data_IF_027336395714
#
_entry.id   IF_027336395714
#
_cell.length_a   1.000
_cell.length_b   1.000
_cell.length_c   1.000
_cell.angle_alpha   90.00
_cell.angle_beta   90.00
_cell.angle_gamma   90.00
#
_symmetry.space_group_name_H-M   'P 1'
#
loop_
_entity.id
_entity.type
_entity.pdbx_description
1 polymer ?
#
# COMPACT_ATOMS: atom_id res chain seq x y z
N UNK A 1 16.00 -4.25 15.69
CA UNK A 1 15.48 -3.10 15.99
C UNK A 1 16.40 -2.44 15.06
N UNK A 2 16.16 -1.62 13.92
CA UNK A 2 16.89 -1.03 13.29
C UNK A 2 17.13 0.90 13.90
N UNK A 3 18.32 0.72 13.16
CA UNK A 3 19.20 2.19 13.79
C UNK A 3 18.33 3.63 12.43
N UNK A 4 17.08 3.95 13.26
CA UNK A 4 16.49 4.91 12.57
C UNK A 4 17.89 6.03 12.95
N UNK A 5 18.28 6.94 11.60
CA UNK A 5 19.92 7.53 11.77
C UNK A 5 19.10 9.19 11.29
N UNK A 6 18.96 9.34 12.98
CA UNK A 6 18.42 10.70 12.98
C UNK A 6 19.04 12.16 13.04
N UNK A 7 19.19 12.10 11.40
CA UNK A 7 19.90 13.17 10.55
C UNK A 7 18.87 13.76 10.85
N UNK A 8 18.82 15.43 12.10
CA UNK A 8 17.66 15.70 11.97
C UNK A 8 18.26 17.61 11.19
N UNK A 9 19.17 17.30 10.50
CA UNK A 9 19.89 18.76 10.60
C UNK A 9 19.86 18.68 8.69
N UNK A 10 19.62 18.00 7.98
CA UNK A 10 19.92 17.24 6.47
C UNK A 10 18.85 18.27 5.77
N UNK A 11 19.10 19.26 4.61
CA UNK A 11 18.67 19.80 4.12
C UNK A 11 18.79 19.72 2.75
N UNK A 12 19.74 19.26 2.36
CA UNK A 12 20.22 18.79 0.81
C UNK A 12 20.44 16.99 0.81
N UNK A 13 20.04 16.44 -0.19
CA UNK A 13 19.84 15.32 -0.39
C UNK A 13 20.20 14.94 -1.70
N UNK A 14 21.32 14.76 -2.20
CA UNK A 14 21.66 14.76 -4.04
C UNK A 14 22.17 13.15 -4.42
N UNK A 15 21.39 12.14 -4.91
CA UNK A 15 21.74 11.19 -5.31
C UNK A 15 21.90 11.30 -7.16
N UNK A 16 21.57 12.74 -7.40
CA UNK A 16 21.15 12.43 -9.15
C UNK A 16 22.14 11.91 -9.80
N UNK A 17 21.95 10.96 -10.98
CA UNK A 17 23.12 10.59 -11.70
C UNK A 17 23.92 9.54 -10.40
N UNK A 18 23.47 8.96 -9.86
CA UNK A 18 24.13 7.84 -8.94
C UNK A 18 23.45 6.69 -9.23
N UNK A 19 22.65 5.89 -10.06
CA UNK A 19 21.31 5.07 -10.42
C UNK A 19 20.91 4.06 -8.93
N UNK A 20 20.02 5.27 -8.45
CA UNK A 20 19.44 5.02 -7.24
C UNK A 20 18.80 4.02 -7.41
N UNK A 21 18.00 3.22 -8.65
CA UNK A 21 17.23 2.83 -9.49
C UNK A 21 15.41 2.65 -8.55
N UNK A 22 14.71 1.69 -8.64
CA UNK A 22 13.21 2.08 -7.83
C UNK A 22 13.79 1.68 -6.53
N UNK A 23 14.74 0.28 -6.28
CA UNK A 23 14.43 -0.78 -4.82
C UNK A 23 14.98 0.87 -4.27
N UNK A 24 16.05 1.76 -4.73
CA UNK A 24 17.08 2.27 -3.70
C UNK A 24 15.91 3.99 -3.40
N UNK A 25 15.31 3.82 -4.48
CA UNK A 25 14.14 5.52 -4.40
C UNK A 25 13.29 4.99 -3.45
N UNK A 26 12.96 3.87 -3.01
CA UNK A 26 11.80 3.45 -2.29
C UNK A 26 12.49 3.57 -0.99
N UNK A 27 13.52 2.84 -0.98
CA UNK A 27 14.45 2.81 0.69
C UNK A 27 14.85 4.49 0.59
N UNK A 28 15.29 5.45 -0.47
CA UNK A 28 14.83 6.76 0.45
C UNK A 28 13.70 7.20 0.93
N UNK A 29 12.37 7.08 -0.12
CA UNK A 29 11.28 7.38 0.81
C UNK A 29 11.18 6.81 2.20
N UNK A 30 11.40 5.75 2.41
CA UNK A 30 10.93 5.15 3.78
C UNK A 30 12.03 6.25 4.74
N UNK A 31 12.83 6.36 4.56
CA UNK A 31 14.02 7.19 5.11
C UNK A 31 13.13 8.48 5.12
N UNK A 32 13.31 9.13 4.39
CA UNK A 32 12.69 10.76 4.19
C UNK A 32 10.92 10.58 5.19
N UNK A 33 10.39 9.28 4.49
CA UNK A 33 9.07 9.14 5.91
C UNK A 33 9.14 9.39 6.81
N UNK A 34 10.20 8.38 7.47
CA UNK A 34 10.00 8.50 8.97
C UNK A 34 11.18 9.58 9.60
N UNK A 35 11.81 10.59 8.91
CA UNK A 35 12.91 11.41 9.42
C UNK A 35 12.92 12.59 8.48
N UNK A 36 14.02 13.66 8.56
CA UNK A 36 14.28 14.42 7.30
C UNK A 36 13.56 15.79 7.67
N UNK A 37 13.07 16.39 8.94
CA UNK A 37 12.13 18.18 9.03
C UNK A 37 12.61 18.75 8.53
N UNK A 38 13.92 18.97 8.02
CA UNK A 38 14.34 20.07 7.32
C UNK A 38 14.78 20.26 6.01
N UNK A 39 14.69 18.75 5.35
CA UNK A 39 14.35 18.86 3.78
C UNK A 39 14.16 19.51 2.87
N UNK A 40 14.95 20.28 2.27
CA UNK A 40 14.56 21.60 1.50
C UNK A 40 14.83 20.90 0.06
N UNK A 41 15.92 20.73 -0.17
CA UNK A 41 16.20 19.46 -1.64
C UNK A 41 16.08 17.96 -1.58
N UNK A 42 15.37 17.19 -2.94
CA UNK A 42 15.41 15.83 -2.94
C UNK A 42 15.69 15.95 -4.24
N UNK A 43 17.04 15.28 -4.63
CA UNK A 43 17.30 15.25 -5.95
C UNK A 43 17.87 14.02 -6.23
N UNK A 44 17.04 12.87 -7.76
CA UNK A 44 17.01 11.87 -7.50
C UNK A 44 16.74 11.37 -9.34
N UNK A 45 17.48 12.84 -10.01
CA UNK A 45 17.41 12.72 -11.15
C UNK A 45 18.07 11.74 -12.05
N UNK A 46 18.21 11.10 -13.20
CA UNK A 46 18.75 10.27 -13.89
C UNK A 46 19.28 9.03 -13.05
N UNK A 47 17.75 8.41 -12.72
CA UNK A 47 18.35 7.77 -11.90
C UNK A 47 17.53 6.09 -11.72
N UNK A 48 16.70 5.77 -13.50
CA UNK A 48 16.40 4.62 -13.75
C UNK A 48 15.37 4.30 -12.81
N UNK A 49 14.45 5.38 -12.38
CA UNK A 49 13.46 5.62 -11.59
C UNK A 49 11.78 4.92 -12.10
N UNK A 50 11.41 3.90 -11.80
CA UNK A 50 9.87 3.53 -12.74
C UNK A 50 8.66 4.34 -11.98
N UNK A 51 8.04 4.37 -11.96
CA UNK A 51 6.75 5.37 -11.79
C UNK A 51 6.07 4.91 -10.28
N UNK A 52 6.06 3.62 -9.99
CA UNK A 52 5.39 3.23 -8.80
C UNK A 52 6.75 3.86 -7.66
N UNK A 53 8.09 3.88 -7.98
CA UNK A 53 8.87 4.40 -7.16
C UNK A 53 9.08 6.35 -6.80
N UNK A 54 8.82 6.70 -8.03
CA UNK A 54 8.32 8.50 -8.26
C UNK A 54 7.08 8.60 -7.45
N UNK A 55 6.12 7.86 -7.49
CA UNK A 55 5.02 8.07 -7.05
C UNK A 55 5.24 8.03 -5.08
N UNK A 56 5.89 6.99 -4.90
CA UNK A 56 6.35 6.94 -3.26
C UNK A 56 7.16 7.78 -2.99
N UNK A 57 8.27 8.11 -3.53
CA UNK A 57 8.73 9.57 -2.95
C UNK A 57 8.61 10.50 -3.23
N UNK A 58 7.36 10.97 -3.95
CA UNK A 58 6.37 12.15 -4.09
C UNK A 58 5.35 12.36 -2.87
N UNK A 59 4.68 10.95 -2.53
CA UNK A 59 4.14 10.53 -0.98
C UNK A 59 4.82 11.08 -0.20
N UNK A 60 6.57 10.46 0.21
CA UNK A 60 7.26 10.22 1.25
C UNK A 60 7.48 12.04 1.61
N UNK A 61 7.66 13.04 0.58
CA UNK A 61 7.97 14.58 0.77
C UNK A 61 6.32 15.34 1.14
N UNK A 62 5.59 14.33 1.12
CA UNK A 62 4.15 15.38 0.99
C UNK A 62 4.10 16.25 3.09
N UNK A 63 4.62 15.73 3.68
CA UNK A 63 5.31 16.08 5.11
C UNK A 63 6.18 17.17 5.81
N UNK A 64 7.07 17.16 3.89
CA UNK A 64 8.26 17.90 4.22
C UNK A 64 7.75 19.60 4.05
N UNK A 65 7.23 20.21 4.87
CA UNK A 65 7.11 21.48 4.55
C UNK A 65 8.55 22.82 4.51
N UNK A 66 9.36 22.31 4.94
CA UNK A 66 10.40 23.31 4.06
C UNK A 66 11.01 22.89 2.73
N UNK A 67 9.98 21.60 2.30
CA UNK A 67 10.63 21.28 0.52
C UNK A 67 10.54 22.24 -0.39
N UNK A 68 11.83 22.85 -0.73
CA UNK A 68 11.65 23.71 -2.13
C UNK A 68 11.54 23.42 -3.41
N UNK A 69 12.30 21.81 -3.58
CA UNK A 69 12.98 21.23 -4.66
C UNK A 69 12.68 19.64 -4.29
N UNK A 70 11.69 18.98 -5.54
CA UNK A 70 11.90 17.37 -5.96
C UNK A 70 12.90 17.13 -7.02
N UNK A 71 13.13 16.80 -7.84
CA UNK A 71 13.94 16.52 -8.83
C UNK A 71 14.04 15.29 -8.55
N UNK A 72 13.10 14.81 -10.11
CA UNK A 72 13.15 13.31 -10.55
C UNK A 72 13.19 13.28 -12.29
N UNK A 73 13.68 14.61 -12.76
CA UNK A 73 14.14 14.45 -14.27
C UNK A 73 14.70 13.15 -14.94
N UNK A 74 14.80 12.69 -16.29
CA UNK A 74 15.68 11.58 -16.38
C UNK A 74 15.28 10.34 -15.82
N UNK A 75 14.20 10.21 -15.53
CA UNK A 75 14.04 8.93 -14.86
C UNK A 75 13.09 8.20 -16.19
N UNK A 76 12.13 7.13 -15.45
CA UNK A 76 11.12 5.87 -16.48
C UNK A 76 10.24 6.01 -16.25
N UNK A 77 9.28 7.55 -15.96
CA UNK A 77 7.69 7.12 -15.21
C UNK A 77 7.26 7.33 -16.54
N UNK A 78 7.71 7.94 -17.72
CA UNK A 78 5.98 7.85 -18.94
C UNK A 78 5.16 8.44 -18.93
N UNK A 79 4.39 8.95 -19.75
CA UNK A 79 3.68 9.82 -19.88
C UNK A 79 2.69 9.76 -18.79
N UNK A 80 1.70 8.84 -18.29
CA UNK A 80 0.90 9.01 -17.72
C UNK A 80 1.52 8.40 -15.95
N UNK A 81 2.61 8.16 -15.70
CA UNK A 81 3.46 8.44 -14.50
C UNK A 81 4.02 10.04 -14.54
N UNK A 82 4.38 11.15 -15.23
CA UNK A 82 4.74 12.05 -15.34
C UNK A 82 3.05 12.84 -14.71
N UNK A 83 2.35 12.55 -15.46
CA UNK A 83 0.43 12.99 -15.17
C UNK A 83 0.07 12.69 -13.66
N UNK A 84 0.45 11.49 -13.13
CA UNK A 84 -0.15 10.94 -12.01
C UNK A 84 1.16 11.50 -10.95
N UNK A 85 2.12 11.95 -11.09
CA UNK A 85 3.49 12.04 -10.59
C UNK A 85 2.57 14.34 -10.35
N UNK A 86 2.42 14.66 -10.93
CA UNK A 86 1.93 16.31 -11.04
C UNK A 86 0.55 16.16 -9.92
N UNK A 87 -0.25 15.44 -10.44
CA UNK A 87 -1.77 14.88 -9.25
C UNK A 87 -1.44 14.96 -8.10
N UNK A 88 -0.28 13.82 -7.68
CA UNK A 88 0.24 13.74 -6.23
C UNK A 88 0.25 15.09 -6.02
N UNK A 89 1.66 15.94 -6.34
CA UNK A 89 2.08 16.84 -5.69
C UNK A 89 0.87 18.08 -5.81
N UNK A 90 0.18 18.02 -6.87
CA UNK A 90 -0.99 19.21 -6.79
C UNK A 90 -2.08 18.80 -5.73
N UNK A 91 -2.54 17.43 -5.12
CA UNK A 91 -3.34 17.05 -3.91
C UNK A 91 -2.65 17.58 -2.55
N UNK A 92 -1.16 17.32 -2.03
CA UNK A 92 -0.46 18.02 -1.61
C UNK A 92 -0.15 19.77 -1.26
N UNK A 93 -0.71 19.99 -2.11
CA UNK A 93 -0.44 21.83 -2.72
C UNK A 93 1.10 21.94 -2.93
N UNK A 94 1.97 20.52 -3.26
CA UNK A 94 3.29 20.94 -3.90
C UNK A 94 3.84 21.02 -5.10
N UNK A 95 2.89 21.46 -5.85
CA UNK A 95 2.68 21.33 -7.77
C UNK A 95 3.92 22.09 -7.68
N UNK A 96 5.02 23.22 -7.28
CA UNK A 96 5.45 23.85 -7.55
C UNK A 96 7.09 23.88 -7.06
N UNK A 97 6.67 22.14 -6.34
CA UNK A 97 8.65 22.14 -5.58
C UNK A 97 8.57 20.94 -6.66
N UNK A 98 8.27 20.44 -7.90
CA UNK A 98 8.84 19.49 -8.78
C UNK A 98 9.58 19.97 -9.90
N UNK A 99 10.67 19.48 -9.77
CA UNK A 99 11.05 20.44 -11.34
C UNK A 99 11.03 19.76 -12.36
N UNK A 100 11.61 20.29 -13.50
CA UNK A 100 11.17 19.73 -14.85
C UNK A 100 11.25 17.93 -15.31
N UNK A 101 10.10 17.52 -15.60
CA UNK A 101 10.29 16.10 -16.51
C UNK A 101 10.34 15.96 -17.52
N UNK A 102 11.37 17.34 -18.42
CA UNK A 102 11.06 17.28 -19.98
C UNK A 102 11.77 16.06 -20.44
N UNK A 103 13.00 15.42 -19.69
CA UNK A 103 13.95 13.87 -20.30
C UNK A 103 13.17 12.94 -19.54
N UNK A 104 12.58 12.78 -18.74
CA UNK A 104 11.91 11.40 -18.73
C UNK A 104 11.60 10.74 -20.12
N UNK A 105 12.58 9.51 -19.75
CA UNK A 105 12.82 8.48 -20.98
C UNK A 105 11.72 7.49 -21.31
N UNK A 106 10.91 7.90 -20.30
CA UNK A 106 9.67 6.70 -20.69
C UNK A 106 9.17 5.31 -19.75
N UNK A 107 8.63 4.27 -20.14
CA UNK A 107 8.22 3.54 -19.54
C UNK A 107 9.15 2.08 -20.39
N UNK A 108 10.11 1.82 -19.94
CA UNK A 108 11.05 0.84 -19.90
C UNK A 108 10.27 -0.61 -19.58
N UNK A 109 9.92 -1.09 -20.74
CA UNK A 109 9.40 -2.54 -20.79
C UNK A 109 10.06 -3.51 -20.83
N UNK A 110 11.59 -3.16 -20.76
CA UNK A 110 12.59 -4.67 -20.60
C UNK A 110 12.34 -5.17 -19.07
N UNK A 111 11.87 -6.21 -19.15
CA UNK A 111 12.38 -7.63 -18.04
C UNK A 111 13.54 -7.33 -17.57
N UNK A 112 13.48 -6.64 -16.56
CA UNK A 112 15.15 -7.16 -15.51
C UNK A 112 14.76 -8.55 -15.18
N UNK A 113 15.14 -9.33 -15.72
CA UNK A 113 16.00 -10.98 -15.39
C UNK A 113 16.80 -10.63 -14.55
N UNK A 114 16.78 -10.51 -13.39
CA UNK A 114 18.01 -10.66 -12.52
C UNK A 114 18.24 -12.02 -12.38
N UNK A 115 18.81 -12.74 -13.59
CA UNK A 115 19.50 -14.00 -13.21
C UNK A 115 20.25 -13.98 -11.94
N UNK A 116 19.68 -14.54 -10.52
CA UNK A 116 20.31 -14.45 -9.30
C UNK A 116 20.43 -15.80 -9.48
N UNK A 117 21.82 -16.62 -9.57
CA UNK A 117 22.41 -17.80 -9.41
C UNK A 117 21.77 -18.05 -7.93
N UNK A 118 21.19 -19.11 -7.73
CA UNK A 118 20.67 -20.43 -6.59
C UNK A 118 21.91 -20.97 -6.37
N UNK A 119 22.85 -21.05 -6.07
CA UNK A 119 23.81 -22.05 -5.52
C UNK A 119 23.29 -22.83 -4.67
N UNK A 120 22.52 -24.22 -5.39
CA UNK A 120 22.34 -25.62 -4.76
C UNK A 120 23.38 -25.70 -3.41
N UNK A 121 23.01 -25.48 -2.17
CA UNK A 121 23.01 -25.59 -1.07
C UNK A 121 22.69 -27.20 -1.07
N UNK A 122 22.82 -28.37 -0.89
CA UNK A 122 22.30 -30.13 -0.58
C UNK A 122 22.83 -30.01 1.12
N UNK A 123 21.84 -29.75 1.76
CA UNK A 123 21.77 -30.46 3.02
C UNK A 123 21.91 -32.36 3.24
N UNK A 124 22.44 -32.70 2.81
CA UNK A 124 22.46 -34.30 3.44
C UNK A 124 21.56 -34.67 4.91
N UNK A 125 20.44 -35.68 4.87
CA UNK A 125 20.59 -36.21 5.89
C UNK A 125 21.30 -36.30 7.41
N UNK A 126 21.25 -36.07 8.74
CA UNK A 126 21.86 -37.19 9.91
C UNK A 126 20.70 -37.43 10.58
N UNK A 127 19.95 -38.25 10.75
CA UNK A 127 19.21 -38.99 12.13
C UNK A 127 20.38 -40.21 12.78
N UNK A 128 19.74 -39.41 14.20
CA UNK A 128 19.79 -40.54 15.48
C UNK A 128 21.04 -40.08 16.25
N UNK A 129 21.11 -40.23 17.41
CA UNK A 129 21.20 -40.78 18.49
C UNK A 129 20.38 -40.07 19.95
N UNK A 130 19.35 -41.69 20.43
CA UNK A 130 18.78 -41.16 21.69
C UNK A 130 19.33 -41.01 22.87
N UNK A 131 19.07 -40.40 24.40
CA UNK A 131 19.13 -40.66 25.23
C UNK A 131 17.88 -40.29 26.17
N UNK A 132 17.65 -41.42 26.69
CA UNK A 132 16.73 -41.04 27.82
C UNK A 132 17.22 -41.55 29.10
N UNK A 133 16.61 -41.03 30.20
CA UNK A 133 16.37 -41.45 31.62
C UNK A 133 17.55 -41.07 32.55
N UNK A 134 17.47 -41.08 33.59
CA UNK A 134 16.22 -40.73 34.99
C UNK A 134 16.69 -40.20 35.97
N UNK A 135 15.88 -39.61 36.60
CA UNK A 135 15.90 -39.39 38.27
C UNK A 135 16.35 -38.78 39.02
N UNK A 136 15.39 -37.83 40.19
CA UNK A 136 15.45 -38.02 41.44
C UNK A 136 17.08 -37.20 42.42
N UNK A 137 16.35 -36.02 43.23
CA UNK A 137 15.16 -36.25 43.96
C UNK A 137 15.58 -35.01 45.09
N UNK A 138 14.50 -34.36 45.38
CA UNK A 138 13.81 -33.83 46.73
C UNK A 138 15.26 -32.64 47.54
N UNK A 139 14.76 -31.48 47.45
CA UNK A 139 14.26 -30.99 49.24
C UNK A 139 13.93 -29.48 49.37
N UNK A 140 12.73 -29.05 49.94
CA UNK A 140 12.83 -27.82 50.17
C UNK A 140 12.31 -28.01 51.41
N UNK A 141 13.11 -27.30 52.73
CA UNK A 141 12.33 -26.44 53.46
C UNK A 141 13.03 -25.16 53.67
N UNK A 142 12.04 -24.26 53.56
CA UNK A 142 11.08 -23.02 54.72
C UNK A 142 12.30 -22.23 55.90
N UNK A 143 11.96 -20.91 55.66
CA UNK A 143 11.56 -20.04 56.68
C UNK A 143 12.76 -18.69 56.66
N UNK A 144 11.94 -17.45 57.05
CA UNK A 144 13.00 -16.90 58.29
C UNK A 144 13.13 -15.10 57.44
N UNK A 145 12.33 -14.24 57.85
CA UNK A 145 12.05 -13.05 57.89
C UNK A 145 13.36 -11.80 58.14
N UNK A 146 12.52 -10.54 58.04
CA UNK A 146 13.04 -9.54 58.49
C UNK A 146 14.62 -8.70 57.78
N UNK A 147 14.53 -7.50 57.12
CA UNK A 147 14.58 -5.80 57.47
C UNK A 147 15.65 -5.76 56.97
N UNK A 148 15.36 -4.08 56.60
CA UNK A 148 16.24 -2.79 56.99
C UNK A 148 16.80 -2.16 55.37
N UNK A 149 16.34 -1.19 55.03
CA UNK A 149 16.58 -0.08 54.16
C UNK A 149 17.93 0.34 54.86
N UNK A 150 18.84 1.02 54.26
CA UNK A 150 18.68 2.63 54.07
C UNK A 150 19.21 3.54 52.74
N UNK A 151 17.98 4.33 53.07
CA UNK A 151 18.94 6.07 52.36
C UNK A 151 19.50 6.24 51.38
N UNK A 152 18.81 6.76 50.44
CA UNK A 152 19.46 7.90 49.48
C UNK A 152 20.49 9.00 50.33
N UNK A 153 21.05 9.83 49.39
CA UNK A 153 20.80 11.66 49.55
C UNK A 153 21.04 12.15 48.39
N UNK A 154 21.07 13.80 48.25
CA UNK A 154 20.22 13.98 48.10
C UNK A 154 19.95 15.42 47.34
N UNK A 155 18.47 16.15 46.34
CA UNK A 155 18.38 17.39 45.99
C UNK A 155 18.83 18.07 45.43
N UNK A 156 19.05 18.98 44.53
CA UNK A 156 18.71 20.63 45.04
C UNK A 156 17.62 20.92 43.72
N UNK A 157 16.66 21.17 44.56
CA UNK A 157 15.31 22.13 43.87
C UNK A 157 15.49 23.68 43.49
N UNK A 158 14.97 24.08 42.46
CA UNK A 158 14.74 25.72 42.18
C UNK A 158 13.40 25.91 40.86
N UNK A 159 12.59 25.79 40.90
CA UNK A 159 11.33 26.12 40.07
C UNK A 159 11.43 27.83 40.55
N UNK A 160 10.74 29.07 39.70
CA UNK A 160 10.05 28.55 38.40
C UNK A 160 10.20 30.00 37.21
N UNK A 161 9.64 29.86 35.88
CA UNK A 161 9.13 30.81 35.05
C UNK A 161 9.02 30.83 33.60
N UNK A 162 7.69 30.20 33.63
CA UNK A 162 7.40 30.80 32.16
C UNK A 162 7.92 30.56 31.08
N UNK A 163 7.34 29.40 30.24
CA UNK A 163 7.21 29.36 28.24
C UNK A 163 6.39 28.19 28.03
N UNK A 164 5.46 28.21 27.80
CA UNK A 164 4.80 27.31 26.31
C UNK A 164 4.82 26.32 26.09
N UNK A 165 3.50 25.70 26.14
CA UNK A 165 3.52 24.37 25.69
C UNK A 165 3.87 23.99 24.43
N UNK A 166 4.81 23.06 24.04
CA UNK A 166 4.88 22.86 22.57
C UNK A 166 3.77 22.04 22.04
N UNK A 167 4.31 22.44 20.36
CA UNK A 167 2.92 22.67 19.85
C UNK A 167 2.71 21.11 19.33
N UNK A 168 1.40 20.63 19.86
CA UNK A 168 0.88 19.18 19.32
C UNK A 168 1.13 18.89 18.23
N UNK A 169 1.74 17.81 17.52
CA UNK A 169 1.42 17.31 16.49
C UNK A 169 0.10 17.88 15.64
N UNK A 170 0.14 18.46 14.76
CA UNK A 170 -1.07 18.55 13.81
C UNK A 170 -1.14 16.95 13.29
N UNK A 171 -2.32 16.44 14.02
CA UNK A 171 -2.70 15.09 12.98
C UNK A 171 -2.91 15.72 11.61
N UNK A 172 -2.59 14.36 10.68
CA UNK A 172 -2.73 14.76 9.58
C UNK A 172 -3.48 15.32 9.06
N UNK A 173 -4.33 15.89 7.98
CA UNK A 173 -5.54 15.92 7.51
C UNK A 173 -6.27 15.36 6.86
N UNK A 174 -8.10 15.96 7.50
CA UNK A 174 -8.67 14.61 7.49
C UNK A 174 -8.25 13.97 6.07
N UNK A 175 -8.46 12.55 5.77
CA UNK A 175 -8.84 12.19 4.30
C UNK A 175 -10.07 12.58 4.08
N UNK A 176 -10.30 12.98 2.73
CA UNK A 176 -11.52 12.71 2.19
C UNK A 176 -11.44 11.84 1.21
N UNK A 177 -12.57 11.11 0.72
CA UNK A 177 -12.95 9.90 -0.70
C UNK A 177 -12.28 10.72 -1.45
N UNK A 178 -12.25 11.22 -2.11
CA UNK A 178 -11.29 12.39 -3.61
C UNK A 178 -10.08 11.80 -3.64
N UNK A 179 -9.40 12.02 -2.21
CA UNK A 179 -8.22 12.10 -1.88
C UNK A 179 -7.61 10.58 -1.92
N UNK A 180 -8.58 9.81 -1.22
CA UNK A 180 -7.88 8.46 -1.38
C UNK A 180 -8.50 7.27 -3.04
N UNK A 181 -9.26 8.29 -3.62
CA UNK A 181 -9.78 7.86 -4.83
C UNK A 181 -8.65 7.98 -5.67
N UNK A 182 -7.90 9.15 -5.20
CA UNK A 182 -7.03 9.46 -6.04
C UNK A 182 -5.67 8.60 -6.06
N UNK A 183 -5.44 8.57 -5.12
CA UNK A 183 -4.20 7.47 -3.98
C UNK A 183 -4.18 6.86 -3.14
N UNK A 184 -5.40 5.97 -3.74
CA UNK A 184 -5.58 4.48 -2.28
C UNK A 184 -4.31 3.91 -1.99
N UNK A 185 -4.58 4.30 -0.39
CA UNK A 185 -3.68 3.60 0.25
C UNK A 185 -4.32 2.80 1.75
N UNK A 186 -4.13 1.67 2.20
CA UNK A 186 -4.73 0.87 3.49
C UNK A 186 -4.96 2.21 4.45
N UNK A 187 -3.82 3.20 4.46
CA UNK A 187 -4.38 4.26 5.61
C UNK A 187 -4.96 5.35 5.26
N UNK A 188 -5.03 5.93 4.34
CA UNK A 188 -6.02 7.01 4.04
C UNK A 188 -7.41 6.19 3.73
N UNK A 189 -7.52 4.31 3.67
CA UNK A 189 -8.86 4.44 3.61
C UNK A 189 -9.35 3.99 5.12
N UNK A 190 -8.49 3.83 5.92
CA UNK A 190 -8.74 3.77 7.65
C UNK A 190 -8.91 5.03 8.11
N UNK A 191 -8.14 6.38 7.85
CA UNK A 191 -8.11 7.52 7.95
C UNK A 191 -9.90 8.31 7.92
N UNK A 192 -10.84 7.46 6.37
CA UNK A 192 -12.20 7.75 6.61
C UNK A 192 -12.59 7.66 7.59
N UNK A 193 -12.32 6.46 8.30
CA UNK A 193 -13.02 6.63 9.96
C UNK A 193 -14.05 5.54 9.38
N UNK A 194 -14.93 5.22 10.47
CA UNK A 194 -15.74 4.03 10.46
C UNK A 194 -17.42 4.35 9.29
N UNK A 195 -17.00 5.74 8.91
CA UNK A 195 -18.53 5.84 7.57
C UNK A 195 -17.88 5.64 5.71
N UNK A 196 -16.47 5.24 6.17
CA UNK A 196 -15.60 5.49 5.14
C UNK A 196 -16.18 4.64 3.75
N UNK A 197 -16.90 3.31 4.10
CA UNK A 197 -17.82 2.32 3.13
C UNK A 197 -18.78 3.12 2.32
N UNK A 198 -19.86 4.24 3.57
CA UNK A 198 -20.63 4.44 2.77
C UNK A 198 -20.35 6.07 2.06
N UNK A 199 -19.48 7.00 2.51
CA UNK A 199 -18.73 8.13 2.20
C UNK A 199 -18.75 7.42 0.69
N UNK A 200 -17.75 6.63 0.13
CA UNK A 200 -17.09 5.75 -0.78
C UNK A 200 -18.14 5.81 -1.87
N UNK A 201 -19.40 5.08 -1.53
CA UNK A 201 -20.71 4.31 -2.27
C UNK A 201 -21.31 5.80 -2.41
N UNK A 202 -21.42 6.96 -1.84
CA UNK A 202 -22.20 8.22 -1.79
C UNK A 202 -21.29 9.49 -3.41
N UNK A 203 -19.71 9.30 -3.30
CA UNK A 203 -19.31 10.08 -3.86
C UNK A 203 -19.04 9.50 -5.01
N UNK A 204 -19.17 7.63 -5.43
CA UNK A 204 -19.08 7.35 -6.59
C UNK A 204 -20.72 7.42 -7.35
N UNK A 205 -20.37 7.67 -8.54
CA UNK A 205 -21.88 7.88 -9.65
C UNK A 205 -21.73 6.48 -10.04
N UNK A 206 -22.86 5.92 -8.92
CA UNK A 206 -23.46 4.11 -9.33
C UNK A 206 -24.26 4.05 -10.37
N UNK A 207 -24.62 5.53 -11.45
CA UNK A 207 -24.97 4.66 -12.53
C UNK A 207 -24.52 4.39 -13.80
N UNK A 208 -23.27 4.69 -13.63
CA UNK A 208 -22.07 4.66 -14.60
C UNK A 208 -21.19 3.39 -14.46
N UNK A 209 -21.21 2.82 -14.80
CA UNK A 209 -20.28 0.77 -14.51
C UNK A 209 -19.10 1.18 -14.93
N UNK A 210 -18.84 2.26 -15.39
CA UNK A 210 -17.13 2.48 -15.50
C UNK A 210 -16.51 3.17 -14.00
N UNK A 211 -17.35 4.21 -14.19
CA UNK A 211 -17.26 4.76 -12.46
C UNK A 211 -16.86 3.89 -11.37
N UNK A 212 -17.94 2.47 -11.57
CA UNK A 212 -18.39 1.69 -10.26
C UNK A 212 -16.36 0.82 -10.62
N UNK A 213 -16.46 0.76 -11.95
CA UNK A 213 -15.24 -0.17 -11.94
C UNK A 213 -13.98 0.68 -11.24
N UNK A 214 -13.71 1.73 -11.62
CA UNK A 214 -12.59 2.54 -11.35
C UNK A 214 -12.54 2.13 -9.63
N UNK A 215 -13.93 2.70 -8.88
CA UNK A 215 -14.06 2.56 -7.24
C UNK A 215 -13.41 1.38 -6.71
N UNK A 216 -14.38 0.44 -7.11
CA UNK A 216 -13.60 -0.88 -6.87
C UNK A 216 -12.39 -1.40 -7.20
N UNK A 217 -11.80 -0.96 -8.14
CA UNK A 217 -10.16 -1.73 -8.57
C UNK A 217 -9.41 -0.80 -7.30
N UNK A 218 -9.62 0.71 -7.25
CA UNK A 218 -9.08 1.57 -6.40
C UNK A 218 -9.17 1.12 -5.09
N UNK A 219 -10.54 0.90 -4.38
CA UNK A 219 -11.18 0.13 -2.96
C UNK A 219 -10.17 -1.06 -3.02
N UNK A 220 -9.80 -1.94 -3.37
CA UNK A 220 -9.60 -3.59 -3.19
C UNK A 220 -8.15 -3.13 -3.80
N UNK A 221 -7.54 -2.63 -4.25
CA UNK A 221 -5.96 -2.28 -4.37
C UNK A 221 -5.18 -2.26 -2.91
N UNK A 222 -6.10 -1.55 -1.98
CA UNK A 222 -5.25 -1.59 -0.33
C UNK A 222 -5.30 -2.50 0.12
N UNK A 223 -6.26 -3.49 -0.39
CA UNK A 223 -6.81 -4.82 0.52
C UNK A 223 -5.18 -5.89 0.70
N UNK A 224 -5.18 -5.79 1.97
CA UNK A 224 -4.01 -6.29 2.89
C UNK A 224 -4.68 -7.47 4.08
N UNK A 225 -4.10 -8.55 4.24
CA UNK A 225 -4.40 -9.33 4.41
C UNK A 225 -4.39 -9.33 6.39
N UNK A 226 -4.55 -7.75 6.80
CA UNK A 226 -4.74 -7.11 7.77
C UNK A 226 -6.05 -7.19 8.32
N UNK A 227 -7.00 -7.64 9.48
CA UNK A 227 -8.05 -7.65 10.03
C UNK A 227 -8.77 -6.48 9.49
N UNK A 228 -8.10 -4.76 10.14
CA UNK A 228 -8.57 -3.64 10.27
C UNK A 228 -9.09 -3.30 8.53
N UNK A 229 -7.84 -3.57 7.90
CA UNK A 229 -8.09 -3.19 6.27
C UNK A 229 -8.80 -3.74 5.46
N UNK A 230 -8.84 -5.49 5.76
CA UNK A 230 -9.63 -6.25 4.79
C UNK A 230 -10.59 -5.98 5.36
N UNK A 231 -11.43 -5.17 6.78
CA UNK A 231 -12.98 -5.42 6.55
C UNK A 231 -13.37 -3.97 5.67
N UNK A 232 -12.18 -2.82 6.17
CA UNK A 232 -12.82 -1.56 5.48
C UNK A 232 -12.98 -1.69 4.06
N UNK A 233 -12.12 -2.75 3.68
CA UNK A 233 -11.85 -3.05 1.78
C UNK A 233 -13.27 -3.70 1.54
N UNK A 234 -13.32 -4.58 2.58
CA UNK A 234 -14.49 -5.69 2.28
C UNK A 234 -16.01 -4.68 2.23
N UNK A 235 -16.05 -3.91 3.54
CA UNK A 235 -17.60 -2.86 3.83
C UNK A 235 -17.63 -1.93 2.59
N UNK A 236 -16.38 -1.25 1.96
CA UNK A 236 -16.60 -0.01 1.05
C UNK A 236 -16.70 -1.13 -0.19
N UNK A 237 -16.37 -2.52 -0.79
CA UNK A 237 -16.99 -3.41 -1.84
C UNK A 237 -18.12 -3.46 -1.78
N UNK A 238 -18.69 -3.73 -0.50
CA UNK A 238 -20.40 -4.45 0.42
C UNK A 238 -21.01 -2.90 -0.23
N UNK A 239 -21.02 -1.53 0.47
CA UNK A 239 -22.02 -0.14 -0.06
C UNK A 239 -21.55 -0.30 -1.28
N UNK A 240 -19.97 -0.24 -2.46
CA UNK A 240 -20.53 0.48 -3.67
C UNK A 240 -21.02 -0.53 -4.56
N UNK A 241 -21.01 -1.49 -4.38
CA UNK A 241 -22.00 -2.87 -5.19
C UNK A 241 -23.49 -3.12 -4.97
N UNK A 242 -23.41 -3.32 -3.36
CA UNK A 242 -24.71 -3.01 -2.90
C UNK A 242 -25.79 -1.89 -3.47
N UNK A 243 -25.42 -0.88 -3.74
CA UNK A 243 -26.02 0.30 -4.45
C UNK A 243 -25.59 0.46 -5.71
N UNK A 244 -24.97 -0.03 -6.67
CA UNK A 244 -25.22 -0.61 -7.83
C UNK A 244 -25.81 -1.10 -8.60
N UNK A 245 -25.84 -2.69 -7.76
CA UNK A 245 -26.52 -3.37 -7.80
C UNK A 245 -27.77 -3.80 -7.80
N UNK A 246 -28.42 -2.95 -6.28
CA UNK A 246 -29.68 -2.63 -5.73
C UNK A 246 -30.39 -1.39 -7.20
N UNK A 247 -29.66 -1.26 -8.23
CA UNK A 247 -30.51 0.12 -9.28
C UNK A 247 -30.50 -0.99 -10.35
N UNK A 248 -32.38 -1.00 -10.66
CA UNK A 248 -32.81 -1.39 -11.29
C UNK A 248 -32.43 -1.04 -12.92
N UNK A 249 -31.58 0.01 -13.48
CA UNK A 249 -30.87 1.01 -14.22
C UNK A 249 -29.62 0.52 -14.31
N UNK A 250 -28.91 0.22 -13.39
CA UNK A 250 -27.51 -0.17 -13.52
C UNK A 250 -26.96 -1.63 -14.13
N UNK A 251 -26.36 -1.13 -15.56
CA UNK A 251 -26.13 -2.91 -16.35
C UNK A 251 -24.93 -3.36 -15.64
N UNK A 252 -25.55 -4.45 -15.15
CA UNK A 252 -24.22 -5.57 -14.26
C UNK A 252 -23.47 -6.14 -15.43
N UNK A 253 -24.07 -6.61 -16.32
CA UNK A 253 -23.18 -6.70 -18.03
C UNK A 253 -22.10 -6.02 -18.37
N UNK A 254 -22.37 -4.64 -18.38
CA UNK A 254 -21.09 -4.02 -18.86
C UNK A 254 -20.50 -3.36 -17.50
N UNK A 255 -20.57 -3.64 -16.32
CA UNK A 255 -19.90 -3.83 -15.03
C UNK A 255 -18.89 -4.75 -15.03
N UNK A 256 -18.94 -6.03 -15.40
CA UNK A 256 -18.46 -7.36 -15.57
C UNK A 256 -17.68 -7.09 -16.47
N UNK A 257 -17.88 -6.78 -17.26
CA UNK A 257 -16.88 -6.94 -18.74
C UNK A 257 -16.30 -5.69 -18.61
N UNK A 258 -16.62 -4.50 -18.46
CA UNK A 258 -15.18 -3.34 -17.94
C UNK A 258 -14.21 -4.14 -16.79
N UNK A 259 -14.64 -4.45 -15.73
CA UNK A 259 -13.97 -5.19 -14.67
C UNK A 259 -12.94 -6.06 -15.49
N UNK A 260 -13.11 -7.33 -16.10
CA UNK A 260 -12.14 -7.96 -16.66
C UNK A 260 -11.23 -7.41 -17.58
N UNK A 261 -11.96 -6.26 -18.21
CA UNK A 261 -11.03 -5.35 -19.43
C UNK A 261 -9.70 -4.58 -18.46
N UNK A 262 -10.71 -4.18 -17.49
CA UNK A 262 -9.10 -3.09 -16.62
C UNK A 262 -8.02 -4.59 -15.85
N UNK A 263 -8.65 -5.48 -15.51
CA UNK A 263 -8.20 -6.43 -15.02
C UNK A 263 -6.99 -7.36 -16.12
N UNK A 264 -7.11 -6.41 -17.48
CA UNK A 264 -6.47 -7.38 -18.41
C UNK A 264 -6.43 -8.84 -19.02
N UNK A 265 -7.92 -9.24 -18.35
CA UNK A 265 -8.87 -10.75 -19.34
C UNK A 265 -9.30 -10.44 -20.02
N UNK A 266 -9.98 -9.64 -20.47
CA UNK A 266 -10.59 -9.27 -21.89
C UNK A 266 -9.97 -8.35 -22.29
N UNK A 267 -10.27 -8.19 -23.99
CA UNK A 267 -9.99 -7.18 -25.00
C UNK A 267 -10.89 -6.51 -24.75
N UNK A 268 -10.19 -5.07 -25.48
CA UNK A 268 -11.68 -3.90 -25.62
C UNK A 268 -10.57 -3.34 -26.83
N UNK A 269 -11.45 -2.76 -27.73
CA UNK A 269 -10.87 -1.42 -29.00
C UNK A 269 -10.50 -0.49 -28.08
N UNK A 270 -10.55 0.25 -27.32
CA UNK A 270 -10.02 1.10 -26.53
C UNK A 270 -8.86 0.48 -26.25
N UNK A 271 -7.56 1.00 -26.01
CA UNK A 271 -6.05 1.22 -25.66
C UNK A 271 -6.40 1.62 -23.71
N UNK A 272 -6.56 0.50 -22.77
CA UNK A 272 -7.03 0.49 -21.40
C UNK A 272 -5.57 -0.30 -20.68
N UNK A 273 -5.02 0.08 -19.98
CA UNK A 273 -4.08 -0.11 -19.45
C UNK A 273 -4.36 -0.96 -18.49
N UNK A 274 -4.12 -2.43 -18.28
CA UNK A 274 -4.39 -2.66 -17.05
C UNK A 274 -3.56 -2.93 -16.16
N UNK A 275 -4.26 -3.32 -15.18
CA UNK A 275 -3.58 -3.12 -13.47
C UNK A 275 -2.88 -4.05 -13.61
N UNK A 276 -1.36 -4.03 -13.10
CA UNK A 276 -0.16 -4.69 -12.85
C UNK A 276 -0.57 -5.98 -11.44
N UNK A 277 -1.44 -5.69 -10.16
CA UNK A 277 -1.69 -6.55 -9.23
C UNK A 277 -3.34 -6.95 -9.14
N UNK A 278 -3.33 -8.18 -9.35
CA UNK A 278 -4.73 -8.85 -9.48
C UNK A 278 -4.91 -9.12 -8.05
N UNK A 279 -3.97 -9.18 -6.61
CA UNK A 279 -4.16 -10.07 -5.78
C UNK A 279 -5.67 -8.99 -4.92
N UNK A 280 -5.44 -8.49 -5.12
CA UNK A 280 -6.52 -7.34 -4.02
C UNK A 280 -7.81 -6.90 -4.77
N UNK A 281 -8.01 -6.83 -5.93
CA UNK A 281 -9.03 -6.94 -6.73
C UNK A 281 -9.88 -9.01 -6.84
N UNK A 282 -9.40 -9.50 -6.81
CA UNK A 282 -9.80 -11.17 -6.55
C UNK A 282 -9.87 -11.42 -5.43
N UNK A 283 -9.41 -10.79 -3.68
CA UNK A 283 -10.14 -10.89 -2.83
C UNK A 283 -11.34 -10.50 -2.34
N UNK A 284 -11.24 -8.87 -3.34
CA UNK A 284 -12.46 -8.19 -2.89
C UNK A 284 -14.04 -8.75 -4.06
N UNK A 285 -13.21 -9.76 -4.87
CA UNK A 285 -14.51 -10.12 -6.08
C UNK A 285 -14.69 -11.53 -4.78
N UNK A 286 -13.37 -12.48 -4.60
CA UNK A 286 -13.75 -13.55 -3.63
C UNK A 286 -15.00 -13.16 -2.05
N UNK A 287 -14.58 -12.10 -1.84
CA UNK A 287 -15.99 -11.67 -0.66
C UNK A 287 -17.32 -11.28 -1.50
N UNK A 288 -17.29 -10.24 -2.56
CA UNK A 288 -18.20 -10.05 -3.01
C UNK A 288 -19.34 -11.00 -3.81
N UNK A 289 -18.84 -12.14 -4.58
CA UNK A 289 -19.73 -12.92 -5.01
C UNK A 289 -20.36 -13.83 -3.71
N UNK A 290 -19.98 -14.02 -2.66
CA UNK A 290 -20.80 -14.31 -1.75
C UNK A 290 -21.77 -13.33 -0.75
N UNK A 291 -21.59 -12.74 -1.11
CA UNK A 291 -22.81 -11.47 -0.37
C UNK A 291 -24.25 -11.48 -1.55
N UNK A 292 -25.37 -11.62 -0.86
CA UNK A 292 -27.26 -11.75 -1.09
C UNK A 292 -27.62 -10.73 -2.23
N UNK A 293 -26.52 -9.78 -2.48
CA UNK A 293 -27.06 -8.43 -3.78
C UNK A 293 -25.82 -8.81 -4.82
N UNK A 294 -24.72 -9.94 -4.69
CA UNK A 294 -24.50 -9.99 -5.93
C UNK A 294 -25.58 -10.82 -7.36
N UNK A 295 -25.76 -10.09 -8.34
CA UNK A 295 -26.05 -10.85 -9.46
C UNK A 295 -25.73 -12.39 -9.76
N UNK A 296 -26.36 -13.57 -9.04
CA UNK A 296 -25.98 -14.84 -9.04
C UNK A 296 -25.68 -15.23 -11.12
N UNK A 297 -26.29 -14.43 -11.81
CA UNK A 297 -26.27 -14.85 -13.32
C UNK A 297 -25.12 -14.38 -13.83
N UNK A 298 -24.27 -13.81 -13.03
CA UNK A 298 -22.44 -13.19 -13.55
C UNK A 298 -21.57 -14.16 -12.80
N UNK A 299 -21.88 -14.97 -12.26
CA UNK A 299 -21.16 -16.11 -11.42
C UNK A 299 -20.21 -17.06 -12.24
N UNK A 300 -21.28 -17.50 -13.95
CA UNK A 300 -20.30 -18.39 -14.93
C UNK A 300 -19.94 -17.97 -15.90
N UNK A 301 -20.18 -16.61 -16.33
CA UNK A 301 -19.15 -15.79 -16.90
C UNK A 301 -17.91 -15.46 -16.25
N UNK A 302 -17.71 -15.16 -14.95
CA UNK A 302 -16.92 -14.70 -14.08
C UNK A 302 -16.10 -16.19 -14.22
N UNK A 303 -16.47 -17.05 -14.15
CA UNK A 303 -15.54 -18.27 -13.79
C UNK A 303 -15.18 -18.97 -14.91
N UNK A 304 -15.28 -18.19 -16.40
CA UNK A 304 -15.47 -18.60 -17.57
C UNK A 304 -13.83 -17.81 -17.53
N UNK A 305 -13.81 -16.46 -17.24
CA UNK A 305 -12.36 -15.70 -17.38
C UNK A 305 -11.43 -15.96 -16.10
N UNK A 306 -11.43 -16.49 -14.98
CA UNK A 306 -10.99 -17.10 -14.14
C UNK A 306 -10.20 -18.34 -14.14
N UNK A 307 -10.53 -19.09 -15.11
CA UNK A 307 -10.04 -20.29 -15.68
C UNK A 307 -9.60 -20.28 -17.10
N UNK A 308 -9.63 -19.01 -17.47
CA UNK A 308 -8.40 -19.18 -18.88
C UNK A 308 -6.74 -18.76 -18.15
N UNK A 309 -5.85 -19.57 -19.35
CA UNK A 309 -4.70 -19.26 -18.72
C UNK A 309 -4.42 -17.51 -18.93
N UNK A 310 -3.55 -17.17 -18.05
CA UNK A 310 -3.62 -15.65 -17.89
C UNK A 310 -2.10 -15.35 -17.09
N UNK A 311 -1.10 -14.89 -17.43
CA UNK A 311 0.34 -14.76 -16.25
C UNK A 311 -0.14 -13.70 -15.39
N UNK A 312 -0.96 -13.04 -15.39
CA UNK A 312 -1.39 -12.08 -14.18
C UNK A 312 -1.89 -12.70 -13.09
N UNK A 313 -2.82 -13.67 -13.96
CA UNK A 313 -3.41 -14.61 -12.78
C UNK A 313 -2.79 -15.70 -11.95
N UNK A 314 -1.88 -16.04 -12.96
CA UNK A 314 -0.76 -16.88 -12.14
C UNK A 314 0.16 -16.25 -11.14
N UNK A 315 0.41 -15.68 -11.48
CA UNK A 315 1.06 -14.74 -10.41
C UNK A 315 0.51 -14.63 -9.01
N UNK A 316 -0.89 -14.70 -9.42
CA UNK A 316 -1.78 -14.51 -7.99
C UNK A 316 -2.88 -15.50 -7.59
N UNK A 317 -2.02 -16.94 -7.84
CA UNK A 317 -2.87 -18.58 -7.52
C UNK A 317 -3.40 -18.38 -6.37
N UNK A 318 -3.13 -18.37 -5.39
CA UNK A 318 -3.44 -18.33 -4.23
C UNK A 318 -5.36 -17.16 -4.43
N UNK A 319 -4.80 -16.26 -4.34
CA UNK A 319 -6.33 -15.25 -4.65
C UNK A 319 -7.16 -15.90 -5.84
N UNK A 320 -6.62 -16.49 -6.93
CA UNK A 320 -7.27 -16.67 -8.02
C UNK A 320 -8.19 -18.24 -7.22
N UNK A 321 -7.32 -19.35 -7.00
CA UNK A 321 -7.77 -20.43 -5.94
C UNK A 321 -9.19 -20.40 -5.65
N UNK A 322 -8.68 -19.68 -4.37
CA UNK A 322 -9.91 -19.25 -3.60
C UNK A 322 -11.46 -18.44 -4.13
N UNK A 323 -10.63 -17.65 -5.12
CA UNK A 323 -12.06 -17.88 -5.88
C UNK A 323 -12.89 -18.12 -6.62
N UNK A 324 -11.85 -19.03 -7.40
CA UNK A 324 -12.99 -20.20 -8.34
C UNK A 324 -13.53 -21.34 -6.95
N UNK A 325 -12.85 -21.90 -6.17
CA UNK A 325 -13.97 -22.44 -4.97
C UNK A 325 -15.11 -21.43 -4.84
N UNK A 326 -15.46 -20.35 -4.56
CA UNK A 326 -16.42 -19.78 -3.88
C UNK A 326 -16.81 -19.22 -4.95
N UNK A 327 -17.11 -19.50 -6.50
CA UNK A 327 -17.67 -19.40 -7.63
C UNK A 327 -18.09 -20.98 -7.87
N UNK A 328 -17.60 -22.02 -7.64
CA UNK A 328 -18.00 -23.58 -7.59
C UNK A 328 -19.54 -23.26 -6.50
N UNK A 329 -19.19 -22.28 -5.51
CA UNK A 329 -20.69 -22.88 -4.51
C UNK A 329 -21.27 -22.17 -4.69
N UNK A 330 -21.64 -20.82 -5.48
CA UNK A 330 -22.53 -19.53 -5.48
C UNK A 330 -23.93 -20.32 -6.39
#
# INVERSE_FOLDING_TARGET
MGLTLTLRQVEAINFGDCLVRSKGAVAIADAVRGGLPKLKELNLSFCEIKRDAALSVAEAVADKAELEKLDLNGNTLGEEGCEQLQEVLDGFNMAKVLASLSDDEGEDDEDEEEEGEEEEEEEEEEEEEEEEEEEEEEEEPQQGEQGEEPATPPRKILDPTSGEPAPVLSSPPPADVSTFLAFPSPEKLLRLGPKSSVLIAQQTDTSDPEKVVSAFLKVSSVFKDEAAVRTAVQDAVDALMKKAFGSSAFNSNAFLTRLLIHMGLLKSEDKIKAIANLYGPLMALNHMVQQDYFPKALAPLLLAFMTKPNGALESCSFARHNLLQTLYKV
#
